data_IF_674626279133
#
_entry.id   IF_674626279133
#
_cell.length_a   1.000
_cell.length_b   1.000
_cell.length_c   1.000
_cell.angle_alpha   90.00
_cell.angle_beta   90.00
_cell.angle_gamma   90.00
#
_symmetry.space_group_name_H-M   'P 1'
#
loop_
_entity.id
_entity.type
_entity.pdbx_description
1 polymer ?
#
# COMPACT_ATOMS: atom_id res chain seq x y z
N UNK A 1 -7.83 -20.17 -4.99
CA UNK A 1 -6.93 -18.67 -4.65
C UNK A 1 -7.66 -17.66 -5.86
N UNK A 2 -8.03 -16.70 -5.45
CA UNK A 2 -8.39 -15.79 -6.08
C UNK A 2 -6.82 -15.31 -7.22
N UNK A 3 -7.13 -15.52 -8.53
CA UNK A 3 -5.76 -14.73 -9.30
C UNK A 3 -5.95 -13.12 -9.33
N UNK A 4 -5.45 -12.58 -8.57
CA UNK A 4 -5.27 -11.37 -8.64
C UNK A 4 -4.43 -10.99 -9.72
N UNK A 5 -4.82 -9.95 -10.39
CA UNK A 5 -4.14 -9.39 -11.87
C UNK A 5 -3.23 -8.68 -10.97
N UNK A 6 -1.72 -8.77 -11.34
CA UNK A 6 -0.52 -7.79 -11.14
C UNK A 6 -1.18 -6.41 -10.93
N UNK A 7 -0.93 -5.35 -9.90
CA UNK A 7 -0.85 -4.07 -9.91
C UNK A 7 -0.28 -3.55 -11.49
N UNK A 8 -1.19 -2.61 -11.87
CA UNK A 8 -0.82 -1.61 -13.44
C UNK A 8 -0.24 -0.23 -12.42
N UNK A 9 0.55 0.54 -13.29
CA UNK A 9 0.63 1.75 -13.54
C UNK A 9 -0.55 2.80 -13.63
N UNK A 10 -1.17 3.75 -12.52
CA UNK A 10 -2.64 4.16 -12.66
C UNK A 10 -3.71 3.81 -12.04
N UNK A 11 -3.40 2.30 -11.07
CA UNK A 11 -4.29 1.60 -10.54
C UNK A 11 -4.70 2.46 -9.24
N UNK A 12 -5.57 2.30 -8.87
CA UNK A 12 -6.35 2.98 -7.34
C UNK A 12 -6.92 2.06 -6.46
N UNK A 13 -6.28 1.80 -5.41
CA UNK A 13 -6.26 0.79 -4.42
C UNK A 13 -6.17 1.59 -3.31
N UNK A 14 -6.51 1.09 -2.07
CA UNK A 14 -6.33 1.22 -0.74
C UNK A 14 -5.32 0.48 0.06
N UNK A 15 -4.25 0.98 0.78
CA UNK A 15 -3.90 1.16 1.97
C UNK A 15 -4.52 1.35 3.27
N UNK A 16 -4.68 0.16 3.94
CA UNK A 16 -5.66 0.08 5.15
C UNK A 16 -6.96 0.67 4.26
N UNK A 17 -7.70 1.77 4.92
CA UNK A 17 -8.53 2.71 5.03
C UNK A 17 -8.28 4.12 3.67
N UNK A 18 -6.89 4.19 3.41
CA UNK A 18 -6.35 5.60 2.43
C UNK A 18 -6.34 5.01 0.73
N UNK A 19 -6.81 5.57 -0.01
CA UNK A 19 -6.77 5.29 -1.42
C UNK A 19 -5.33 6.23 -2.06
N UNK A 20 -4.85 5.04 -2.77
CA UNK A 20 -3.33 5.44 -2.83
C UNK A 20 -3.49 4.97 -4.66
N UNK A 21 -2.38 5.79 -5.53
CA UNK A 21 -2.76 5.65 -6.84
C UNK A 21 -0.88 4.84 -6.93
N UNK A 22 -1.27 4.07 -7.97
CA UNK A 22 0.34 3.42 -8.32
C UNK A 22 0.78 4.08 -9.20
N UNK A 23 2.41 4.70 -9.00
CA UNK A 23 3.05 5.44 -9.50
C UNK A 23 3.93 4.84 -10.98
N UNK A 24 4.40 3.05 -10.16
CA UNK A 24 5.26 2.18 -11.05
C UNK A 24 5.47 0.98 -9.82
N UNK A 25 5.44 0.43 -10.81
CA UNK A 25 5.59 -1.13 -10.70
C UNK A 25 7.32 -1.74 -10.89
N UNK A 26 7.23 -2.93 -9.78
CA UNK A 26 8.57 -3.48 -9.43
C UNK A 26 8.24 -5.12 -9.33
N UNK A 27 7.38 -5.81 -10.47
CA UNK A 27 6.68 -6.83 -9.99
C UNK A 27 7.34 -8.11 -9.44
N UNK A 28 8.80 -8.07 -10.46
CA UNK A 28 9.82 -9.22 -9.40
C UNK A 28 10.08 -9.54 -8.13
N UNK A 29 9.97 -8.14 -7.41
CA UNK A 29 9.80 -7.99 -6.03
C UNK A 29 8.83 -7.71 -5.44
N UNK A 30 7.60 -7.89 -6.23
CA UNK A 30 6.20 -7.91 -5.38
C UNK A 30 6.29 -6.24 -4.89
N UNK A 31 6.70 -5.18 -5.33
CA UNK A 31 7.13 -4.09 -4.79
C UNK A 31 6.30 -3.02 -5.48
N UNK A 32 5.67 -2.08 -5.52
CA UNK A 32 5.15 -1.02 -6.19
C UNK A 32 5.50 0.22 -5.39
N UNK A 33 5.70 1.70 -6.27
CA UNK A 33 5.65 3.12 -6.36
C UNK A 33 4.04 3.46 -6.00
N UNK A 34 3.70 3.85 -4.58
CA UNK A 34 2.14 4.20 -4.42
C UNK A 34 2.54 6.03 -4.34
N UNK A 35 1.58 6.72 -3.91
CA UNK A 35 1.23 7.91 -3.31
C UNK A 35 -0.14 8.43 -2.90
N UNK A 36 -0.13 8.61 -2.02
CA UNK A 36 -1.82 9.33 -1.19
C UNK A 36 -2.74 9.86 -2.44
N UNK A 37 -3.82 10.07 -2.80
CA UNK A 37 -4.34 10.84 -3.80
C UNK A 37 -3.72 12.17 -3.98
N UNK A 38 -3.87 12.76 -2.36
CA UNK A 38 -3.65 14.54 -2.30
C UNK A 38 -2.37 14.52 -2.21
N UNK A 39 -1.19 14.02 -2.03
CA UNK A 39 -0.03 13.94 -1.46
C UNK A 39 0.85 14.00 -2.95
N UNK A 40 2.09 14.44 -2.94
CA UNK A 40 3.12 14.70 -3.22
C UNK A 40 4.35 13.18 -3.31
N UNK A 41 4.23 13.00 -1.79
CA UNK A 41 5.15 12.03 -1.47
C UNK A 41 4.80 10.65 -1.91
N UNK A 42 6.11 9.54 -2.46
CA UNK A 42 6.33 8.61 -3.17
C UNK A 42 6.49 7.49 -2.36
N UNK A 43 6.28 6.40 -2.17
CA UNK A 43 7.27 5.50 -0.92
C UNK A 43 6.76 3.96 -1.78
N UNK A 44 7.81 2.80 -1.84
CA UNK A 44 7.67 1.67 -2.25
C UNK A 44 6.88 0.96 -1.18
N UNK A 45 6.25 -0.04 -1.51
CA UNK A 45 5.80 -1.15 -0.74
C UNK A 45 5.44 -1.99 -1.15
N UNK A 46 4.98 -3.40 -0.31
CA UNK A 46 4.51 -4.68 -1.11
C UNK A 46 3.40 -4.90 -1.71
N UNK A 47 3.25 -4.99 -2.76
CA UNK A 47 1.37 -4.88 -3.24
C UNK A 47 0.78 -5.49 -2.42
N UNK A 48 0.88 -6.72 -2.14
CA UNK A 48 0.03 -7.78 -1.52
C UNK A 48 -0.89 -7.01 0.11
N UNK A 49 -0.01 -5.68 0.59
CA UNK A 49 -0.50 -4.98 1.43
C UNK A 49 -1.36 -3.88 0.58
N UNK A 50 -1.97 -4.24 -0.21
CA UNK A 50 -3.01 -2.92 -0.89
C UNK A 50 -4.38 -4.13 -1.36
N UNK A 51 -5.05 -3.34 -1.63
CA UNK A 51 -6.75 -4.00 -1.51
C UNK A 51 -7.25 -3.17 -2.13
N UNK A 52 -8.86 -3.68 -3.48
CA UNK A 52 -9.38 -3.40 -4.02
C UNK A 52 -10.38 -2.56 -2.92
N UNK A 53 -10.73 -2.67 -1.80
CA UNK A 53 -11.39 -2.03 -1.23
C UNK A 53 -10.75 -1.75 0.11
N UNK A 54 -11.51 -0.86 1.06
CA UNK A 54 -10.89 -0.02 2.46
C UNK A 54 -10.85 -0.83 3.20
N UNK A 55 -9.61 -1.22 4.22
CA UNK A 55 -9.28 -2.11 5.63
C UNK A 55 -9.61 -0.94 6.60
N UNK A 56 -10.66 -1.17 7.42
CA UNK A 56 -11.30 -0.05 8.66
C UNK A 56 -10.14 -0.95 10.13
N UNK A 57 -9.16 -1.86 9.84
CA UNK A 57 -8.79 -2.83 10.61
C UNK A 57 -7.74 -1.67 11.71
N UNK A 58 -7.64 -1.67 13.02
CA UNK A 58 -6.96 -0.77 14.19
C UNK A 58 -5.78 -1.27 13.77
N UNK A 59 -4.71 -0.12 13.32
CA UNK A 59 -3.29 -0.61 13.39
C UNK A 59 -2.88 0.10 14.66
N UNK A 60 -1.57 0.02 15.13
CA UNK A 60 -0.42 0.47 15.73
C UNK A 60 0.40 0.54 15.30
N UNK A 61 1.50 1.64 15.41
CA UNK A 61 2.83 1.87 15.01
C UNK A 61 4.04 1.51 15.70
N UNK A 62 4.69 0.71 14.84
CA UNK A 62 5.56 0.05 15.25
C UNK A 62 6.42 0.50 16.46
N UNK A 63 6.75 1.77 16.13
CA UNK A 63 7.26 3.09 17.03
C UNK A 63 6.54 2.69 19.00
N UNK A 64 5.57 2.47 18.91
CA UNK A 64 4.81 2.32 20.16
C UNK A 64 4.98 0.85 20.66
N UNK A 65 5.61 0.31 20.02
CA UNK A 65 6.19 -1.26 20.24
C UNK A 65 7.17 -1.40 21.30
N UNK A 66 8.33 -0.28 20.55
CA UNK A 66 9.52 0.35 21.69
C UNK A 66 9.06 0.52 23.14
N UNK A 67 9.42 -0.68 24.18
CA UNK A 67 9.30 -0.13 25.58
C UNK A 67 10.09 0.77 25.75
N UNK A 68 9.59 1.45 27.06
CA UNK A 68 10.22 3.03 27.52
C UNK A 68 11.91 1.73 27.79
N UNK A 69 12.78 2.75 27.21
CA UNK A 69 14.05 2.17 27.20
C UNK A 69 14.72 2.89 28.76
#
# INVERSE_FOLDING_TARGET
MKVQTPPQVGDRLFLFHREVIITKTYLTFHLVKIRYINDIAEFCIDYHALSSQPDYTNSIGINKLRGRI
#
